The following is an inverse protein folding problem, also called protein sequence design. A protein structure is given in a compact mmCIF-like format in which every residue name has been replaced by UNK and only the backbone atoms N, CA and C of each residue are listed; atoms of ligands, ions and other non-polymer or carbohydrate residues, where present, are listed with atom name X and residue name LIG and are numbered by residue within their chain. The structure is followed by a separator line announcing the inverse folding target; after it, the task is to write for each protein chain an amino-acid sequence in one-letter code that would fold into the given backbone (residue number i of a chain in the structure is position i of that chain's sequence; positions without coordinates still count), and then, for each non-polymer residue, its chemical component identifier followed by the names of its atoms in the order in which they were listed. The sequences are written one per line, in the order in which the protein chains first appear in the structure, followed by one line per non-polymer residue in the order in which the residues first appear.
data_IF_517781340417
#
_entry.id   IF_517781340417
#
_cell.length_a   1.000
_cell.length_b   1.000
_cell.length_c   1.000
_cell.angle_alpha   90.00
_cell.angle_beta   90.00
_cell.angle_gamma   90.00
#
_symmetry.space_group_name_H-M   'P 1'
#
loop_
_entity.id
_entity.type
_entity.pdbx_description
1 polymer ?
#
# COMPACT_ATOMS: atom_id res chain seq x y z
N UNK A 1 32.00 11.87 7.67
CA UNK A 1 31.26 10.76 8.41
C UNK A 1 29.91 10.56 7.79
N UNK A 2 29.24 10.00 7.01
CA UNK A 2 28.17 9.83 5.94
C UNK A 2 27.12 9.03 6.84
N UNK A 3 27.30 8.13 8.03
CA UNK A 3 26.50 7.98 9.02
C UNK A 3 25.69 9.48 9.86
N UNK A 4 26.58 10.42 9.78
CA UNK A 4 25.82 11.35 10.59
C UNK A 4 24.91 12.33 9.90
N UNK A 5 25.37 12.29 8.84
CA UNK A 5 24.25 12.82 7.32
C UNK A 5 23.03 12.51 7.25
N UNK A 6 23.62 10.67 7.20
CA UNK A 6 21.57 10.11 6.76
C UNK A 6 21.03 9.89 8.08
N UNK A 7 21.77 10.12 10.06
CA UNK A 7 21.11 10.44 10.80
C UNK A 7 20.04 11.70 10.72
N UNK A 8 21.14 12.44 10.73
CA UNK A 8 20.42 13.91 10.39
C UNK A 8 19.38 14.02 9.25
N UNK A 9 19.34 13.12 8.10
CA UNK A 9 18.35 13.15 7.28
C UNK A 9 16.94 12.71 7.95
N UNK A 10 17.13 11.19 8.44
CA UNK A 10 15.93 10.68 9.37
C UNK A 10 15.23 11.28 10.15
N UNK A 11 15.87 12.17 11.26
CA UNK A 11 15.90 13.04 11.80
C UNK A 11 14.90 14.30 11.48
N UNK A 12 15.11 14.45 10.13
CA UNK A 12 14.29 15.50 9.67
C UNK A 12 13.19 15.21 8.93
N UNK A 13 12.98 13.85 8.25
CA UNK A 13 11.94 13.13 8.17
C UNK A 13 10.77 12.99 9.21
N UNK A 14 9.75 14.30 9.66
CA UNK A 14 8.76 14.26 10.91
C UNK A 14 7.88 13.04 10.45
N UNK A 15 7.62 12.42 9.69
CA UNK A 15 6.75 11.65 8.88
C UNK A 15 7.57 10.44 9.51
N UNK A 16 8.67 9.98 9.84
CA UNK A 16 9.57 8.79 9.69
C UNK A 16 9.64 8.85 11.17
N UNK A 17 9.76 9.60 12.11
CA UNK A 17 9.62 9.84 13.67
C UNK A 17 8.48 9.50 14.01
N UNK A 18 7.77 10.14 13.10
CA UNK A 18 6.30 10.22 13.62
C UNK A 18 6.11 8.63 13.70
N UNK A 19 6.16 8.03 13.11
CA UNK A 19 6.00 6.69 12.80
C UNK A 19 6.59 5.97 13.98
N UNK A 20 7.34 5.92 13.96
CA UNK A 20 8.64 5.31 15.23
C UNK A 20 8.13 5.87 16.64
N UNK A 21 7.27 6.93 16.41
CA UNK A 21 7.27 7.51 18.14
C UNK A 21 5.93 6.75 18.13
N UNK A 22 4.82 6.96 17.27
CA UNK A 22 3.67 6.13 17.30
C UNK A 22 4.00 4.43 17.46
N UNK A 23 4.46 4.11 17.29
CA UNK A 23 4.95 2.31 17.33
C UNK A 23 5.73 2.40 18.79
N UNK A 24 6.21 2.61 19.57
CA UNK A 24 7.12 3.16 20.95
C UNK A 24 5.61 3.55 21.41
N UNK A 25 5.10 4.34 21.81
CA UNK A 25 3.43 4.74 22.30
C UNK A 25 2.70 3.27 22.06
N UNK A 26 2.62 2.46 20.86
CA UNK A 26 1.80 1.95 20.69
C UNK A 26 2.32 0.60 21.42
N UNK A 27 3.27 0.26 22.02
CA UNK A 27 4.48 -0.90 23.00
C UNK A 27 3.86 -0.07 24.15
N UNK A 28 4.31 1.09 24.79
CA UNK A 28 3.88 1.10 26.25
C UNK A 28 2.55 1.03 26.53
N UNK A 29 1.61 1.66 25.53
CA UNK A 29 0.40 2.12 25.90
C UNK A 29 -0.55 1.10 25.40
N UNK A 30 -0.53 0.12 25.18
CA UNK A 30 -1.26 -0.89 24.18
C UNK A 30 -2.74 -1.27 24.53
N UNK A 31 -3.39 -0.38 25.29
CA UNK A 31 -4.47 -0.29 26.12
C UNK A 31 -5.16 1.08 24.75
N UNK A 32 -4.68 2.14 25.11
CA UNK A 32 -5.63 3.25 24.59
C UNK A 32 -5.49 3.17 23.19
N UNK A 33 -4.67 1.81 22.20
CA UNK A 33 -5.03 2.32 20.88
C UNK A 33 -5.95 0.91 20.58
N UNK A 34 -5.68 0.10 21.29
CA UNK A 34 -6.64 -1.17 21.33
C UNK A 34 -8.27 -0.77 20.53
N UNK A 35 -8.99 -1.78 19.82
CA UNK A 35 -10.31 -1.94 19.68
C UNK A 35 -11.27 -1.78 21.00
N UNK A 36 -11.71 -1.03 20.98
CA UNK A 36 -12.26 -0.19 22.23
C UNK A 36 -11.64 0.36 23.34
N UNK A 37 -10.55 0.74 22.95
CA UNK A 37 -10.06 1.63 23.78
C UNK A 37 -9.84 3.60 23.92
N UNK A 38 -9.59 4.07 24.58
CA UNK A 38 -10.22 5.33 24.57
C UNK A 38 -9.77 6.37 23.35
N UNK A 39 -8.43 5.88 22.56
CA UNK A 39 -8.17 6.67 21.34
C UNK A 39 -9.26 5.97 20.39
N UNK A 40 -10.48 5.14 20.82
CA UNK A 40 -11.29 4.73 19.50
C UNK A 40 -10.60 4.03 18.51
N UNK A 41 -9.22 3.87 18.34
CA UNK A 41 -8.27 3.60 17.10
C UNK A 41 -9.13 3.24 15.83
N UNK A 42 -10.62 2.63 16.01
CA UNK A 42 -10.86 2.23 14.60
C UNK A 42 -11.42 2.69 13.86
N UNK A 43 -11.94 3.79 14.50
CA UNK A 43 -12.67 5.60 13.92
C UNK A 43 -11.40 6.31 13.32
N UNK A 44 -10.25 6.41 14.17
CA UNK A 44 -9.17 7.14 13.19
C UNK A 44 -8.60 6.51 12.07
N UNK A 45 -8.02 4.94 12.07
CA UNK A 45 -8.25 4.00 11.18
C UNK A 45 -8.78 4.12 9.94
N UNK A 46 -10.16 4.66 10.08
CA UNK A 46 -11.13 4.29 9.30
C UNK A 46 -11.17 5.83 8.68
N UNK A 47 -11.18 6.67 9.41
CA UNK A 47 -10.97 8.28 8.45
C UNK A 47 -9.81 8.13 7.88
N UNK A 48 -8.77 7.45 8.73
CA UNK A 48 -7.31 7.79 8.02
C UNK A 48 -7.49 7.24 6.88
N UNK A 49 -7.80 5.98 6.61
CA UNK A 49 -7.69 5.36 5.52
C UNK A 49 -8.73 5.92 4.49
N UNK A 50 -9.97 6.46 4.87
CA UNK A 50 -10.90 7.68 3.78
C UNK A 50 -9.91 8.92 3.35
N UNK A 51 -9.51 9.43 4.34
CA UNK A 51 -8.49 10.36 3.64
C UNK A 51 -7.50 10.33 2.55
N UNK A 52 -6.51 9.28 3.13
CA UNK A 52 -5.99 9.09 2.16
C UNK A 52 -6.10 8.67 0.95
N UNK A 53 -7.30 8.10 0.73
CA UNK A 53 -7.55 7.64 -1.11
C UNK A 53 -8.24 8.69 -1.45
N UNK A 54 -9.16 9.05 -0.63
CA UNK A 54 -10.02 10.68 -0.84
C UNK A 54 -8.93 11.43 -1.57
N UNK A 55 -8.12 12.22 -1.20
CA UNK A 55 -6.99 12.98 -1.11
C UNK A 55 -6.05 12.34 -2.35
N UNK A 56 -5.80 10.75 -2.23
CA UNK A 56 -5.90 10.17 -3.70
C UNK A 56 -6.01 10.26 -4.65
N UNK A 57 -7.18 9.97 -4.70
CA UNK A 57 -8.23 10.56 -5.53
C UNK A 57 -8.35 11.83 -6.34
N UNK A 58 -8.12 13.12 -5.70
CA UNK A 58 -8.00 14.10 -5.66
C UNK A 58 -6.63 14.94 -6.42
N UNK A 59 -5.65 14.40 -6.07
CA UNK A 59 -4.39 13.89 -6.48
C UNK A 59 -4.34 13.18 -7.40
N UNK A 60 -4.88 12.53 -7.75
CA UNK A 60 -4.76 10.97 -9.39
C UNK A 60 -5.67 12.31 -10.82
N UNK A 61 -4.09 12.72 -11.38
CA UNK A 61 -4.81 13.00 -12.86
C UNK A 61 -5.08 12.62 -13.43
N UNK A 62 -6.15 13.18 -14.65
CA UNK A 62 -6.90 12.39 -15.62
C UNK A 62 -6.24 11.84 -16.95
N UNK A 63 -5.07 12.98 -17.02
CA UNK A 63 -3.53 13.01 -17.83
C UNK A 63 -2.90 11.53 -17.47
N UNK A 64 -2.97 11.42 -16.12
CA UNK A 64 -1.59 10.31 -15.99
C UNK A 64 -2.51 9.06 -15.96
N UNK A 65 -3.65 9.05 -15.90
CA UNK A 65 -4.60 8.14 -16.34
C UNK A 65 -4.94 7.65 -17.66
N UNK A 66 -5.00 9.04 -18.92
CA UNK A 66 -4.81 8.58 -20.02
C UNK A 66 -3.64 8.53 -21.13
N UNK A 67 -2.19 9.15 -20.58
CA UNK A 67 -1.02 9.27 -21.06
C UNK A 67 -0.51 7.85 -20.83
N UNK A 68 -1.06 6.88 -19.72
CA UNK A 68 -0.62 5.66 -19.22
C UNK A 68 -0.78 4.42 -20.27
N UNK A 69 -0.89 4.80 -21.40
CA UNK A 69 -1.19 3.73 -22.48
C UNK A 69 -0.52 3.45 -23.64
N UNK A 70 0.71 4.75 -23.54
CA UNK A 70 1.82 4.67 -24.52
C UNK A 70 2.77 3.70 -24.39
N UNK A 71 3.60 3.18 -23.33
CA UNK A 71 4.35 1.84 -23.64
C UNK A 71 3.87 0.93 -22.67
N UNK A 72 2.86 -0.02 -23.10
CA UNK A 72 2.24 -1.37 -22.73
C UNK A 72 2.88 -2.24 -22.21
N UNK A 73 3.87 -2.70 -22.58
CA UNK A 73 5.47 -3.11 -22.41
C UNK A 73 6.08 -3.45 -21.10
N UNK A 74 6.18 -1.91 -20.70
CA UNK A 74 6.96 -1.48 -19.42
C UNK A 74 5.60 -1.53 -18.43
N UNK A 75 4.65 -1.23 -18.66
CA UNK A 75 3.55 -1.32 -17.66
C UNK A 75 2.88 -2.80 -17.11
N UNK A 76 3.22 -3.33 -18.30
CA UNK A 76 2.81 -5.36 -17.85
C UNK A 76 4.61 -5.86 -17.33
N UNK A 77 5.48 -5.43 -17.68
CA UNK A 77 6.66 -5.52 -16.94
C UNK A 77 6.40 -4.95 -15.26
N UNK A 78 6.35 -3.95 -15.52
CA UNK A 78 6.54 -3.49 -13.86
C UNK A 78 5.17 -3.91 -12.60
N UNK A 79 4.10 -4.06 -13.27
CA UNK A 79 2.75 -4.79 -12.73
C UNK A 79 3.04 -6.03 -12.55
N UNK A 80 3.24 -6.84 -13.39
CA UNK A 80 3.93 -8.13 -13.24
C UNK A 80 4.60 -8.41 -12.17
N UNK A 81 6.29 -7.42 -12.17
CA UNK A 81 6.92 -7.53 -10.71
C UNK A 81 5.99 -7.38 -9.51
N UNK A 82 5.20 -6.74 -9.87
CA UNK A 82 4.88 -5.51 -8.26
C UNK A 82 3.71 -6.96 -7.43
N UNK A 83 2.60 -7.49 -8.51
CA UNK A 83 1.47 -8.44 -8.00
C UNK A 83 1.82 -9.82 -8.88
N UNK A 84 3.04 -10.43 -9.12
CA UNK A 84 3.32 -11.73 -9.62
C UNK A 84 4.63 -11.90 -8.80
N UNK A 85 5.75 -11.72 -9.70
CA UNK A 85 6.57 -12.18 -8.42
C UNK A 85 7.00 -11.96 -7.40
N UNK A 86 7.10 -10.80 -6.62
CA UNK A 86 7.02 -10.86 -5.16
C UNK A 86 6.07 -11.48 -4.56
N UNK A 87 4.95 -11.98 -5.03
CA UNK A 87 3.96 -12.95 -4.22
C UNK A 87 4.88 -14.04 -4.68
N UNK A 88 5.25 -14.55 -5.62
CA UNK A 88 6.28 -15.80 -5.92
C UNK A 88 6.95 -15.63 -5.06
N UNK A 89 8.21 -15.02 -4.94
CA UNK A 89 9.20 -14.96 -3.83
C UNK A 89 8.83 -15.01 -2.64
N UNK A 90 7.38 -14.50 -2.21
CA UNK A 90 7.04 -15.38 -1.13
C UNK A 90 6.74 -16.44 -1.24
N UNK A 91 6.13 -16.94 -1.81
CA UNK A 91 6.03 -18.81 -2.02
C UNK A 91 6.99 -19.06 -1.78
N UNK A 92 8.59 -19.10 -2.65
CA UNK A 92 9.77 -19.80 -2.20
C UNK A 92 9.76 -19.68 -0.68
N UNK A 93 10.32 -18.17 -0.65
CA UNK A 93 10.18 -18.31 0.99
C UNK A 93 9.13 -18.89 2.38
N UNK A 94 8.16 -18.80 2.14
CA UNK A 94 7.50 -19.48 2.91
C UNK A 94 7.62 -21.08 3.08
N UNK A 95 7.40 -21.91 1.94
CA UNK A 95 8.00 -22.73 1.12
C UNK A 95 9.49 -23.41 2.16
N UNK A 96 10.57 -22.66 2.36
CA UNK A 96 11.74 -22.50 3.32
C UNK A 96 11.77 -22.58 4.51
N UNK A 97 10.91 -20.90 4.74
CA UNK A 97 11.22 -20.67 6.30
C UNK A 97 9.89 -20.56 6.76
N UNK A 98 8.91 -21.01 6.44
CA UNK A 98 7.19 -20.95 6.96
C UNK A 98 7.01 -22.00 8.36
N UNK A 99 8.15 -22.89 8.18
CA UNK A 99 8.04 -24.10 9.66
C UNK A 99 8.96 -23.62 10.79
N UNK A 100 9.17 -22.01 10.67
CA UNK A 100 10.08 -21.70 11.17
C UNK A 100 9.64 -19.85 12.04
N UNK A 101 8.39 -19.54 11.01
CA UNK A 101 8.13 -17.83 11.44
C UNK A 101 6.36 -18.74 11.56
N UNK A 102 6.33 -17.70 12.61
CA UNK A 102 4.45 -17.70 13.08
C UNK A 102 3.58 -17.58 12.08
N UNK A 103 2.35 -18.23 11.71
CA UNK A 103 1.95 -18.48 10.32
C UNK A 103 0.98 -16.84 10.36
N UNK A 104 0.97 -16.02 11.61
CA UNK A 104 0.10 -14.87 10.95
C UNK A 104 1.75 -13.83 10.36
N UNK A 105 2.79 -13.55 11.12
CA UNK A 105 3.76 -13.36 10.90
C UNK A 105 3.99 -13.45 9.18
N UNK A 106 3.93 -14.94 8.71
CA UNK A 106 4.17 -15.18 7.71
C UNK A 106 3.69 -14.47 6.48
N UNK A 107 2.24 -14.89 7.04
CA UNK A 107 0.67 -13.65 6.20
C UNK A 107 0.86 -12.07 6.41
N UNK A 108 1.81 -11.57 6.92
CA UNK A 108 2.17 -9.96 7.44
C UNK A 108 3.31 -10.14 5.98
N UNK A 109 4.07 -10.95 6.09
CA UNK A 109 5.68 -10.73 4.76
C UNK A 109 4.60 -10.92 3.52
N UNK A 110 3.53 -11.36 3.71
CA UNK A 110 2.64 -11.86 2.12
C UNK A 110 1.92 -10.76 1.70
N UNK A 111 1.12 -9.81 2.69
CA UNK A 111 0.67 -8.95 2.73
C UNK A 111 1.72 -7.37 1.97
N UNK A 112 3.11 -7.47 2.54
CA UNK A 112 3.96 -6.93 1.82
C UNK A 112 4.62 -6.80 0.64
N UNK A 113 4.37 -8.41 0.07
CA UNK A 113 4.54 -8.82 -1.10
C UNK A 113 3.38 -8.27 -2.44
N UNK A 114 2.39 -8.65 -1.77
CA UNK A 114 1.12 -8.61 -2.88
C UNK A 114 0.64 -6.34 -2.56
N UNK A 115 1.00 -5.64 -1.77
CA UNK A 115 0.90 -4.10 -2.00
C UNK A 115 2.01 -3.72 -3.08
N UNK A 116 0.62 -2.83 -3.68
CA UNK A 116 0.95 -1.48 -5.02
C UNK A 116 2.65 -1.12 -4.29
N UNK A 117 3.25 -0.41 -5.51
CA UNK A 117 4.63 0.08 -5.71
C UNK A 117 4.47 1.71 -4.91
N UNK A 118 5.50 1.94 -3.92
CA UNK A 118 5.47 3.70 -3.78
C UNK A 118 5.77 4.68 -4.82
N UNK A 119 5.15 5.40 -4.53
CA UNK A 119 5.20 6.56 -5.75
C UNK A 119 6.65 7.15 -5.47
N UNK A 120 6.78 7.51 -4.19
CA UNK A 120 8.06 8.71 -3.76
C UNK A 120 9.53 7.81 -4.26
N UNK A 121 9.40 6.66 -3.50
CA UNK A 121 10.86 6.04 -3.38
C UNK A 121 10.82 5.61 -5.16
N UNK A 122 9.94 4.64 -5.68
CA UNK A 122 9.99 4.48 -7.07
C UNK A 122 10.38 5.68 -8.04
N UNK A 123 9.67 6.95 -8.27
CA UNK A 123 10.65 7.79 -9.22
C UNK A 123 12.04 8.46 -8.64
N UNK A 124 12.25 8.07 -7.43
CA UNK A 124 13.54 8.91 -6.96
C UNK A 124 14.33 7.58 -7.18
N UNK A 125 14.15 6.33 -6.99
CA UNK A 125 15.61 5.40 -7.33
C UNK A 125 15.48 5.63 -8.45
N UNK A 126 14.15 5.70 -9.60
CA UNK A 126 14.48 5.59 -10.85
C UNK A 126 14.87 6.43 -11.77
N UNK A 127 15.29 8.20 -10.86
CA UNK A 127 15.57 9.24 -11.54
C UNK A 127 16.99 8.83 -11.24
N UNK A 128 17.90 8.72 -9.99
CA UNK A 128 19.01 8.38 -9.62
C UNK A 128 19.60 7.35 -10.57
N UNK A 129 18.97 6.02 -11.19
CA UNK A 129 19.44 5.22 -11.97
C UNK A 129 19.30 5.60 -13.48
N UNK A 130 18.96 7.39 -13.89
CA UNK A 130 19.02 7.62 -15.12
C UNK A 130 18.15 6.93 -15.78
N UNK A 131 16.85 6.66 -15.07
CA UNK A 131 15.55 6.12 -15.75
C UNK A 131 14.48 6.64 -16.34
N UNK A 132 13.51 6.17 -16.69
CA UNK A 132 12.20 6.82 -17.10
C UNK A 132 11.11 7.42 -15.79
N UNK A 133 11.40 9.03 -15.69
CA UNK A 133 10.83 9.03 -14.45
C UNK A 133 9.36 9.20 -14.72
N UNK A 134 8.69 9.91 -15.49
CA UNK A 134 7.99 10.30 -15.65
C UNK A 134 6.67 8.65 -16.05
N UNK A 135 7.33 7.53 -16.35
CA UNK A 135 6.78 6.15 -16.53
C UNK A 135 6.79 5.38 -15.28
N UNK A 136 7.59 5.71 -14.14
CA UNK A 136 7.73 5.48 -12.63
C UNK A 136 6.93 6.00 -12.24
N UNK A 137 5.89 7.22 -12.22
CA UNK A 137 5.16 7.53 -11.68
C UNK A 137 4.15 7.17 -11.98
N UNK A 138 3.84 7.09 -13.52
CA UNK A 138 2.83 6.77 -14.38
C UNK A 138 2.38 5.12 -13.63
N UNK A 139 3.30 4.39 -13.71
CA UNK A 139 3.19 2.78 -13.05
C UNK A 139 2.96 2.58 -11.41
N UNK A 140 3.82 3.23 -10.87
CA UNK A 140 3.31 3.92 -9.10
C UNK A 140 1.53 4.42 -9.25
N UNK A 141 1.44 5.30 -10.01
CA UNK A 141 0.05 5.29 -9.82
C UNK A 141 -0.97 3.94 -10.42
N UNK A 142 -0.95 3.69 -11.26
CA UNK A 142 -1.73 2.50 -11.98
C UNK A 142 -1.05 1.13 -10.96
N UNK A 143 -0.28 0.90 -10.14
CA UNK A 143 -0.22 -0.12 -9.20
C UNK A 143 -0.83 0.12 -8.17
N UNK A 144 -0.92 1.87 -7.63
CA UNK A 144 -2.26 1.40 -6.72
C UNK A 144 -3.38 1.61 -6.68
N UNK A 145 -3.92 1.85 -7.80
CA UNK A 145 -5.33 1.72 -8.47
C UNK A 145 -5.52 0.09 -8.35
N UNK A 146 -4.66 -0.51 -9.11
CA UNK A 146 -4.88 -2.21 -9.33
C UNK A 146 -4.73 -2.59 -7.74
N UNK A 147 -3.92 -2.50 -7.33
CA UNK A 147 -3.91 -2.67 -5.68
C UNK A 147 -5.26 -3.31 -4.72
N UNK A 148 -6.17 -1.85 -5.33
CA UNK A 148 -7.22 -1.99 -4.68
C UNK A 148 -7.76 -3.10 -4.41
N UNK A 149 -7.62 -3.63 -6.04
CA UNK A 149 -8.73 -4.91 -6.15
C UNK A 149 -7.55 -6.33 -6.49
N UNK A 150 -6.19 -5.98 -6.76
CA UNK A 150 -5.35 -7.36 -6.60
C UNK A 150 -4.77 -7.68 -5.07
N UNK A 151 -4.58 -6.50 -4.56
CA UNK A 151 -3.94 -6.99 -2.88
C UNK A 151 -5.06 -7.90 -2.18
N UNK A 152 -6.15 -7.65 -2.03
CA UNK A 152 -7.33 -8.47 -1.64
C UNK A 152 -7.55 -9.89 -2.23
N UNK A 153 -7.41 -9.63 -3.63
CA UNK A 153 -7.15 -11.01 -4.34
C UNK A 153 -6.68 -11.60 -3.82
N UNK A 154 -5.34 -11.06 -4.14
CA UNK A 154 -4.36 -12.37 -3.66
C UNK A 154 -4.30 -12.46 -2.64
N UNK A 155 -4.48 -11.93 -1.45
CA UNK A 155 -4.43 -12.70 -0.05
C UNK A 155 -5.53 -13.35 0.13
N UNK A 156 -6.84 -13.57 -0.71
CA UNK A 156 -7.91 -14.53 -0.26
C UNK A 156 -7.02 -15.79 -1.17
N UNK A 157 -6.27 -16.09 -1.96
CA UNK A 157 -5.46 -17.15 -2.57
C UNK A 157 -5.04 -17.80 -1.04
N UNK A 158 -4.40 -16.89 -0.39
CA UNK A 158 -2.92 -17.11 0.67
C UNK A 158 -4.31 -17.64 1.80
N UNK A 159 -5.32 -16.49 1.97
CA UNK A 159 -5.71 -17.08 3.48
C UNK A 159 -7.19 -18.60 3.34
N UNK A 160 -7.03 -18.38 1.94
CA UNK A 160 -8.11 -20.00 1.66
C UNK A 160 -9.06 -20.99 2.46
N UNK A 161 -10.72 -20.66 2.12
CA UNK A 161 -11.58 -21.18 2.74
C UNK A 161 -10.99 -22.53 3.70
N UNK A 162 -10.83 -22.08 4.71
CA UNK A 162 -10.20 -23.04 5.50
C UNK A 162 -11.27 -22.96 6.75
N UNK A 163 -11.95 -23.94 7.42
CA UNK A 163 -13.47 -24.55 8.04
C UNK A 163 -13.95 -23.46 9.05
N UNK A 164 -14.56 -22.33 8.67
CA UNK A 164 -14.65 -21.19 9.26
C UNK A 164 -15.55 -20.42 8.25
N UNK A 165 -15.22 -20.38 7.14
CA UNK A 165 -16.33 -19.40 6.34
C UNK A 165 -16.18 -18.15 6.40
N UNK A 166 -15.21 -17.22 6.29
CA UNK A 166 -15.23 -15.94 6.07
C UNK A 166 -15.57 -15.91 4.45
N UNK A 167 -16.68 -15.55 4.27
CA UNK A 167 -17.31 -15.01 2.59
C UNK A 167 -16.55 -13.65 2.18
N UNK A 168 -15.28 -14.31 1.28
CA UNK A 168 -14.09 -14.07 0.80
C UNK A 168 -14.55 -12.93 -0.28
N UNK A 169 -15.48 -13.21 -0.79
CA UNK A 169 -16.57 -12.64 -1.44
C UNK A 169 -16.92 -11.24 -1.13
N UNK A 170 -17.80 -11.25 -0.46
CA UNK A 170 -18.13 -10.05 -0.06
C UNK A 170 -17.23 -9.19 0.88
N UNK A 171 -16.31 -9.80 1.72
CA UNK A 171 -15.37 -9.24 2.40
C UNK A 171 -14.89 -8.65 1.66
N UNK A 172 -13.98 -9.36 0.58
CA UNK A 172 -13.20 -8.13 -0.56
C UNK A 172 -14.17 -7.43 -0.98
N UNK A 173 -15.61 -7.29 -1.39
CA UNK A 173 -15.92 -6.46 -2.03
C UNK A 173 -16.67 -5.20 -1.49
N UNK A 174 -16.55 -5.53 0.34
CA UNK A 174 -16.74 -4.21 1.27
C UNK A 174 -15.46 -3.35 1.14
N UNK A 175 -13.67 -4.50 1.48
CA UNK A 175 -12.95 -3.65 1.25
C UNK A 175 -12.81 -2.91 -0.26
N UNK A 176 -12.83 -3.28 -1.34
CA UNK A 176 -12.82 -2.72 -2.09
C UNK A 176 -14.05 -1.18 -2.33
N UNK A 177 -14.99 -1.58 -2.32
CA UNK A 177 -16.23 -1.10 -1.79
C UNK A 177 -15.42 0.36 -1.01
N UNK A 178 -14.87 0.37 0.52
CA UNK A 178 -14.40 1.13 1.56
C UNK A 178 -13.29 1.84 0.45
N UNK A 179 -12.66 1.46 0.02
CA UNK A 179 -11.07 2.13 -0.45
C UNK A 179 -11.63 3.03 -2.00
N UNK A 180 -12.28 2.31 -2.96
CA UNK A 180 -12.58 3.36 -3.93
C UNK A 180 -14.21 3.68 -3.78
N UNK A 181 -14.73 4.13 -2.81
CA UNK A 181 -15.66 4.61 -2.93
C UNK A 181 -15.28 6.12 -1.87
N UNK A 182 -14.26 6.87 -1.46
CA UNK A 182 -13.37 7.97 -1.12
C UNK A 182 -12.35 8.11 -2.36
N UNK A 183 -11.85 7.04 -2.92
CA UNK A 183 -10.68 7.33 -4.10
C UNK A 183 -11.84 8.04 -5.76
N UNK A 184 -13.26 7.90 -5.43
CA UNK A 184 -14.00 8.00 -6.49
C UNK A 184 -14.68 9.62 -6.23
N UNK A 185 -15.17 9.27 -4.79
CA UNK A 185 -15.59 11.08 -4.42
C UNK A 185 -14.27 12.24 -4.75
N UNK A 186 -12.81 11.41 -4.59
CA UNK A 186 -12.16 12.42 -4.36
C UNK A 186 -12.08 12.97 -6.38
N UNK A 187 -12.15 11.72 -7.01
CA UNK A 187 -12.04 11.91 -8.51
C UNK A 187 -12.82 12.84 -8.92
N UNK A 188 -14.10 12.85 -8.31
CA UNK A 188 -15.55 13.80 -8.66
C UNK A 188 -15.02 14.97 -8.19
N UNK A 189 -14.87 15.13 -7.18
CA UNK A 189 -14.23 16.64 -6.70
C UNK A 189 -13.16 17.47 -7.03
N UNK A 190 -12.34 16.50 -7.42
CA UNK A 190 -11.03 17.21 -8.14
C UNK A 190 -11.13 18.06 -9.19
N UNK A 191 -11.96 18.56 -9.90
CA UNK A 191 -12.15 19.37 -10.71
C UNK A 191 -12.78 20.98 -10.22
N UNK A 192 -12.83 20.55 -8.85
CA UNK A 192 -13.59 21.80 -8.09
C UNK A 192 -12.49 22.16 -7.12
N UNK A 193 -11.46 21.09 -6.56
CA UNK A 193 -11.19 21.38 -5.57
C UNK A 193 -9.37 20.94 -5.83
N UNK A 194 -8.92 19.75 -6.54
CA UNK A 194 -7.51 19.59 -7.34
C UNK A 194 -7.21 20.57 -8.11
N UNK A 195 -6.19 21.44 -8.01
CA UNK A 195 -5.73 22.13 -8.55
C UNK A 195 -4.56 21.04 -9.43
#
# INVERSE_FOLDING_TARGET
MPVLKHLKRMFTDWFLCGMLLATFLAYVFPHFGSTGGAMHAEWVINIGVFLVFFLHGVNLSSEQISHGLKNIRLHFMVQGFTFIAFPLIWVVANKLLGAHIPPLLMLGFFYLCALPSTISSSVALTGSAGGNVPAAILNASLSSVLGIFLTPLLVSFVVGSGAGGIDLGSTLLDLCAMLLLPLVLGQLLRPLIGR
#
